data_IF_437652358915
#
_entry.id   IF_437652358915
#
_cell.length_a   1.000
_cell.length_b   1.000
_cell.length_c   1.000
_cell.angle_alpha   90.00
_cell.angle_beta   90.00
_cell.angle_gamma   90.00
#
_symmetry.space_group_name_H-M   'P 1'
#
loop_
_entity.id
_entity.type
_entity.pdbx_description
1 polymer ?
#
# COMPACT_ATOMS: atom_id res chain seq x y z
N UNK A 1 16.04 -14.81 -9.39
CA UNK A 1 14.52 -15.07 -9.31
C UNK A 1 13.79 -14.27 -10.67
N UNK A 2 12.83 -14.88 -10.57
CA UNK A 2 12.16 -14.56 -11.82
C UNK A 2 10.79 -13.62 -11.55
N UNK A 3 10.84 -12.78 -10.35
CA UNK A 3 10.00 -11.97 -9.89
C UNK A 3 10.02 -10.73 -9.22
N UNK A 4 9.78 -9.20 -9.45
CA UNK A 4 9.77 -8.04 -8.41
C UNK A 4 8.72 -8.14 -8.23
N UNK A 5 8.68 -7.48 -7.60
CA UNK A 5 7.42 -6.44 -6.40
C UNK A 5 7.44 -4.95 -6.58
N UNK A 6 6.49 -4.41 -7.25
CA UNK A 6 6.41 -2.86 -7.19
C UNK A 6 5.39 -2.84 -6.22
N UNK A 7 5.74 -1.85 -5.16
CA UNK A 7 4.85 -1.19 -4.36
C UNK A 7 4.53 0.22 -4.93
N UNK A 8 2.91 0.93 -5.25
CA UNK A 8 2.66 2.02 -5.71
C UNK A 8 2.15 3.01 -4.20
N UNK A 9 2.62 4.19 -3.90
CA UNK A 9 1.84 4.72 -3.09
C UNK A 9 1.97 6.34 -3.72
N UNK A 10 0.34 6.37 -3.60
CA UNK A 10 0.17 7.73 -4.20
C UNK A 10 -0.04 8.67 -2.98
N UNK A 11 -0.40 10.40 -3.33
CA UNK A 11 -0.09 11.38 -2.42
C UNK A 11 -1.46 10.76 -1.14
N UNK A 12 -1.52 10.55 0.17
CA UNK A 12 -2.55 10.53 0.82
C UNK A 12 -3.72 11.62 0.68
N UNK A 13 -5.04 10.69 0.61
CA UNK A 13 -5.95 11.14 -0.10
C UNK A 13 -6.24 11.04 -1.18
N UNK A 14 -5.80 10.68 -2.59
CA UNK A 14 -6.21 9.64 -3.43
C UNK A 14 -6.99 8.99 -3.92
N UNK A 15 -7.70 8.73 -5.02
CA UNK A 15 -8.90 8.43 -4.87
C UNK A 15 -8.32 6.69 -5.74
N UNK A 16 -9.10 5.89 -5.61
CA UNK A 16 -8.63 4.38 -6.02
C UNK A 16 -8.47 4.39 -7.69
N UNK A 17 -8.97 5.34 -7.92
CA UNK A 17 -8.95 5.66 -9.64
C UNK A 17 -7.65 6.27 -10.27
N UNK A 18 -7.19 7.07 -9.34
CA UNK A 18 -5.78 8.00 -9.41
C UNK A 18 -4.60 6.56 -9.12
N UNK A 19 -4.55 5.54 -8.47
CA UNK A 19 -3.90 4.98 -8.10
C UNK A 19 -3.77 3.85 -8.84
N UNK A 20 -5.24 3.54 -9.33
CA UNK A 20 -5.18 2.56 -10.79
C UNK A 20 -4.91 3.46 -12.17
N UNK A 21 -4.87 4.52 -12.62
CA UNK A 21 -4.10 5.11 -13.22
C UNK A 21 -2.69 5.08 -13.55
N UNK A 22 -2.34 5.57 -12.41
CA UNK A 22 -0.99 4.99 -12.14
C UNK A 22 -0.42 4.05 -11.97
N UNK A 23 -0.70 2.80 -11.37
CA UNK A 23 -0.44 1.36 -11.71
C UNK A 23 -0.73 0.87 -13.74
N UNK A 24 -1.48 1.10 -14.01
CA UNK A 24 -1.25 0.58 -15.23
C UNK A 24 -0.54 1.91 -16.05
N UNK A 25 0.04 2.75 -15.70
CA UNK A 25 0.96 3.72 -16.54
C UNK A 25 2.43 2.76 -16.25
N UNK A 26 2.32 2.02 -14.82
CA UNK A 26 3.81 1.76 -14.64
C UNK A 26 3.68 0.13 -15.13
N UNK A 27 2.37 -0.55 -15.12
CA UNK A 27 2.34 -1.78 -16.11
C UNK A 27 2.77 -1.37 -17.27
N UNK A 28 2.25 -0.68 -18.08
CA UNK A 28 3.00 -0.11 -19.70
C UNK A 28 4.60 0.10 -19.72
N UNK A 29 5.19 0.80 -18.63
CA UNK A 29 6.23 1.19 -18.80
C UNK A 29 7.34 -0.11 -18.28
N UNK A 30 6.52 -0.78 -17.44
CA UNK A 30 7.24 -2.33 -17.19
C UNK A 30 7.36 -3.14 -18.01
N UNK A 31 6.15 -3.15 -18.82
CA UNK A 31 6.19 -4.08 -20.28
C UNK A 31 7.03 -3.61 -21.34
N UNK A 32 7.62 -2.82 -21.29
CA UNK A 32 8.97 -2.02 -22.18
C UNK A 32 9.75 -2.43 -21.44
N UNK A 33 10.25 -3.07 -20.48
CA UNK A 33 11.89 -3.49 -20.52
C UNK A 33 12.01 -4.67 -20.78
N UNK A 34 12.78 -4.92 -21.26
CA UNK A 34 13.47 -5.90 -22.15
C UNK A 34 13.32 -7.15 -21.34
N UNK A 35 13.45 -7.32 -20.17
CA UNK A 35 13.77 -8.85 -18.99
C UNK A 35 12.28 -9.07 -18.88
N UNK A 36 11.43 -8.20 -19.03
CA UNK A 36 9.77 -8.59 -18.34
C UNK A 36 9.21 -9.16 -19.52
N UNK A 37 8.78 -10.72 -18.56
CA UNK A 37 7.49 -11.33 -19.68
C UNK A 37 6.08 -10.83 -19.47
N UNK A 38 5.86 -10.14 -17.95
CA UNK A 38 4.49 -10.23 -17.78
C UNK A 38 4.05 -9.32 -16.44
N UNK A 39 3.03 -8.47 -16.34
CA UNK A 39 3.00 -7.59 -15.30
C UNK A 39 1.41 -7.67 -14.81
N UNK A 40 1.06 -8.01 -13.66
CA UNK A 40 0.18 -7.96 -13.34
C UNK A 40 -0.39 -7.14 -12.08
N UNK A 41 -1.04 -5.69 -12.23
CA UNK A 41 -1.54 -4.76 -11.85
C UNK A 41 -2.75 -4.82 -10.46
N UNK A 42 -2.45 -4.08 -9.42
CA UNK A 42 -4.00 -4.38 -8.23
C UNK A 42 -3.26 -3.31 -7.61
N UNK A 43 -4.74 -1.83 -7.58
CA UNK A 43 -5.24 -1.17 -7.12
C UNK A 43 -5.49 -0.85 -5.70
N UNK A 44 -5.01 -0.20 -4.72
CA UNK A 44 -6.04 -0.51 -3.45
C UNK A 44 -5.39 -1.50 -2.48
N UNK A 45 -4.51 -2.35 -2.62
CA UNK A 45 -3.83 -3.26 -1.96
C UNK A 45 -2.54 -3.19 -1.80
N UNK A 46 -1.41 -2.98 -0.95
CA UNK A 46 -0.30 -3.17 -0.36
C UNK A 46 0.13 -4.81 0.06
N UNK A 47 0.95 -5.56 -0.73
CA UNK A 47 1.77 -6.59 -0.79
C UNK A 47 2.00 -6.72 0.56
N UNK A 48 3.39 -5.99 0.59
CA UNK A 48 4.16 -6.11 1.74
C UNK A 48 3.41 -6.28 3.25
N UNK A 49 2.43 -5.37 3.46
CA UNK A 49 2.19 -5.11 4.82
C UNK A 49 0.41 -5.89 5.02
N UNK A 50 0.33 -6.13 3.24
CA UNK A 50 -1.43 -6.53 3.52
C UNK A 50 -2.33 -5.49 3.79
N UNK A 51 -1.83 -4.14 3.64
CA UNK A 51 -2.82 -2.93 3.69
C UNK A 51 -3.82 -2.98 2.64
N UNK A 52 -4.70 -2.06 3.03
CA UNK A 52 -5.50 -1.85 1.46
C UNK A 52 -6.02 -0.07 2.22
N UNK A 53 -6.06 0.56 0.95
CA UNK A 53 -5.96 1.63 0.73
C UNK A 53 -5.72 2.14 -0.69
N UNK A 54 -6.93 3.84 -0.75
CA UNK A 54 -7.50 4.10 -1.81
C UNK A 54 -5.91 4.48 -2.44
N UNK A 55 -4.66 5.05 -1.96
CA UNK A 55 -3.48 5.40 -2.25
C UNK A 55 -2.67 4.20 -2.31
N UNK A 56 -2.73 3.23 -1.90
CA UNK A 56 -2.32 1.96 -2.12
C UNK A 56 -1.90 1.21 -2.89
N UNK A 57 -1.04 0.14 -4.22
CA UNK A 57 -0.89 -0.24 -5.26
C UNK A 57 -0.01 -1.65 -4.79
N UNK A 58 -0.19 -2.50 -6.20
CA UNK A 58 1.28 -3.22 -6.15
C UNK A 58 1.01 -3.43 -7.53
N UNK A 59 2.51 -4.18 -7.94
CA UNK A 59 2.46 -4.27 -9.56
C UNK A 59 3.27 -6.06 -9.24
N UNK A 60 2.89 -7.10 -9.77
CA UNK A 60 3.77 -8.15 -9.94
C UNK A 60 4.36 -7.99 -11.36
N UNK A 61 5.56 -8.42 -10.96
CA UNK A 61 6.59 -8.15 -12.47
C UNK A 61 7.20 -9.36 -12.50
N UNK A 62 6.59 -10.63 -13.29
CA UNK A 62 7.22 -11.33 -13.80
C UNK A 62 8.33 -10.93 -15.08
N UNK A 63 9.47 -11.83 -14.78
CA UNK A 63 10.51 -11.44 -15.66
C UNK A 63 11.11 -12.56 -16.19
N UNK A 64 10.96 -12.43 -17.81
CA UNK A 64 11.91 -13.66 -18.69
C UNK A 64 12.61 -14.72 -18.15
N UNK A 65 12.64 -16.17 -18.28
CA UNK A 65 13.71 -16.71 -17.78
C UNK A 65 15.60 -16.40 -17.83
N UNK A 66 15.81 -16.66 -16.90
CA UNK A 66 17.53 -16.08 -17.41
C UNK A 66 18.13 -16.73 -18.25
N UNK A 67 17.55 -18.22 -18.60
CA UNK A 67 18.28 -18.51 -20.25
C UNK A 67 17.81 -17.68 -21.88
N UNK A 68 16.70 -16.49 -21.11
CA UNK A 68 16.36 -15.97 -22.51
C UNK A 68 16.78 -14.64 -22.13
N UNK A 69 17.55 -13.97 -21.06
CA UNK A 69 17.40 -12.38 -20.52
C UNK A 69 19.12 -12.62 -20.50
N UNK A 70 20.04 -11.22 -20.84
CA UNK A 70 21.08 -10.57 -20.37
C UNK A 70 21.15 -10.19 -19.26
N UNK A 71 20.30 -9.10 -18.89
CA UNK A 71 20.05 -8.37 -17.34
C UNK A 71 19.46 -9.03 -16.43
N UNK A 72 20.48 -8.52 -15.47
CA UNK A 72 20.17 -8.74 -13.58
C UNK A 72 19.04 -8.50 -13.10
N UNK A 73 18.02 -9.08 -12.37
CA UNK A 73 17.25 -8.45 -11.54
C UNK A 73 17.30 -6.91 -11.24
N UNK A 74 18.71 -6.43 -11.01
CA UNK A 74 19.55 -5.61 -10.34
C UNK A 74 19.23 -4.49 -11.60
N UNK A 75 19.85 -4.49 -12.65
CA UNK A 75 19.67 -3.87 -14.01
C UNK A 75 18.27 -3.75 -14.24
N UNK A 76 17.36 -4.23 -14.18
CA UNK A 76 15.87 -4.34 -14.63
C UNK A 76 15.28 -3.14 -13.69
N UNK A 77 15.41 -3.74 -12.08
CA UNK A 77 15.21 -2.63 -11.14
C UNK A 77 15.67 -1.19 -11.70
N UNK A 78 16.90 -0.98 -11.64
CA UNK A 78 17.47 0.58 -12.07
C UNK A 78 16.72 0.73 -13.20
N UNK A 79 16.56 0.04 -13.97
CA UNK A 79 15.76 0.71 -15.58
C UNK A 79 14.26 1.03 -15.21
N UNK A 80 13.87 0.45 -14.58
CA UNK A 80 12.34 0.21 -14.06
C UNK A 80 11.61 1.38 -13.12
N UNK A 81 12.96 1.87 -12.37
CA UNK A 81 12.89 3.41 -11.23
C UNK A 81 13.35 4.57 -12.48
N UNK A 82 14.01 4.44 -13.53
CA UNK A 82 14.68 5.69 -14.47
C UNK A 82 13.21 5.57 -15.59
N UNK A 83 12.36 4.86 -15.41
CA UNK A 83 11.43 5.05 -16.07
C UNK A 83 9.79 5.39 -15.52
N UNK A 84 10.24 4.80 -14.29
CA UNK A 84 8.90 5.32 -13.33
C UNK A 84 8.83 6.05 -12.48
N UNK A 85 10.33 6.96 -12.32
CA UNK A 85 10.15 8.20 -11.75
C UNK A 85 9.46 9.53 -11.62
N UNK A 86 8.52 9.40 -12.97
CA UNK A 86 7.72 10.58 -13.03
C UNK A 86 6.54 10.60 -12.64
N UNK A 87 5.83 9.01 -12.36
CA UNK A 87 4.85 9.10 -11.89
C UNK A 87 3.63 10.06 -11.03
N UNK A 88 4.39 10.66 -10.29
CA UNK A 88 3.66 11.57 -9.41
C UNK A 88 3.54 10.66 -8.13
N UNK A 89 3.89 9.24 -7.78
CA UNK A 89 3.64 8.46 -6.68
C UNK A 89 4.87 8.08 -6.32
N UNK A 90 5.36 7.71 -4.43
CA UNK A 90 6.40 6.78 -4.41
C UNK A 90 6.35 5.26 -5.07
N UNK A 91 7.29 4.97 -5.90
CA UNK A 91 7.15 3.76 -6.06
C UNK A 91 8.48 2.82 -5.40
N UNK A 92 8.73 1.84 -5.29
CA UNK A 92 9.33 1.21 -4.37
C UNK A 92 9.76 -0.20 -4.96
N UNK A 93 10.83 -0.79 -5.51
CA UNK A 93 10.89 -2.27 -6.19
C UNK A 93 11.53 -3.09 -5.10
N UNK A 94 10.94 -4.13 -4.90
CA UNK A 94 11.76 -5.62 -4.18
C UNK A 94 11.65 -6.70 -4.73
N UNK A 95 12.59 -7.14 -4.46
CA UNK A 95 12.83 -8.91 -4.61
C UNK A 95 11.61 -9.77 -3.61
N UNK A 96 11.19 -11.11 -4.10
CA UNK A 96 10.47 -11.52 -2.85
C UNK A 96 11.52 -12.22 -2.28
N UNK A 97 11.53 -12.67 -1.00
CA UNK A 97 12.31 -13.59 -0.20
C UNK A 97 12.52 -14.62 -0.80
N UNK A 98 13.87 -14.67 -0.19
CA UNK A 98 14.65 -16.26 -0.95
C UNK A 98 13.56 -17.30 -0.98
N UNK A 99 13.38 -17.66 0.18
CA UNK A 99 12.34 -18.47 1.10
C UNK A 99 11.18 -18.36 1.25
N UNK A 100 10.57 -18.88 0.91
CA UNK A 100 8.86 -18.26 1.02
C UNK A 100 8.86 -18.81 2.41
N UNK A 101 7.94 -17.69 2.83
CA UNK A 101 7.13 -17.62 4.44
C UNK A 101 8.20 -17.34 5.34
N UNK A 102 9.83 -16.59 4.86
CA UNK A 102 10.28 -15.93 5.65
C UNK A 102 10.40 -14.02 5.61
N UNK A 103 9.29 -13.62 5.92
CA UNK A 103 9.59 -12.17 4.96
C UNK A 103 8.35 -12.02 3.77
N UNK A 104 8.29 -10.86 3.79
CA UNK A 104 7.34 -10.30 2.91
C UNK A 104 8.57 -9.48 1.37
N UNK A 105 9.54 -9.23 1.86
CA UNK A 105 10.78 -8.91 1.06
C UNK A 105 11.73 -9.54 1.75
N UNK A 106 12.69 -9.18 0.47
CA UNK A 106 14.52 -9.35 0.56
C UNK A 106 14.90 -8.42 1.11
N UNK A 107 16.44 -8.33 2.87
CA UNK A 107 16.36 -7.05 3.44
C UNK A 107 16.41 -6.95 4.67
N UNK A 108 16.32 -5.95 5.15
CA UNK A 108 16.49 -6.14 6.72
C UNK A 108 15.12 -5.28 6.86
N UNK A 109 14.56 -5.39 7.57
CA UNK A 109 13.20 -4.79 8.25
C UNK A 109 13.43 -4.02 9.59
N UNK A 110 13.00 -2.77 9.58
CA UNK A 110 13.14 -2.06 10.73
C UNK A 110 12.19 -2.00 11.65
N UNK A 111 11.28 -1.63 13.45
CA UNK A 111 10.68 -1.59 13.26
C UNK A 111 10.64 -0.18 14.44
N UNK A 112 10.38 1.10 14.69
CA UNK A 112 10.46 2.31 15.20
C UNK A 112 9.15 1.96 15.84
N UNK A 113 9.62 2.55 17.24
CA UNK A 113 8.38 2.00 18.46
C UNK A 113 8.73 3.59 19.61
N UNK A 114 7.22 3.94 19.71
CA UNK A 114 6.71 5.01 20.43
C UNK A 114 6.74 4.24 21.61
N UNK A 115 7.26 4.72 22.96
CA UNK A 115 7.25 4.22 24.23
C UNK A 115 6.87 5.44 24.72
N UNK A 116 6.55 6.86 24.42
CA UNK A 116 6.29 7.66 25.25
C UNK A 116 4.85 7.80 25.83
N UNK A 117 3.79 7.03 25.04
CA UNK A 117 2.43 7.23 25.11
C UNK A 117 1.78 8.46 24.86
N UNK A 118 3.02 8.87 24.22
CA UNK A 118 2.16 10.64 23.25
C UNK A 118 1.24 9.96 22.10
N UNK A 119 0.71 10.94 21.83
CA UNK A 119 -0.38 10.68 20.35
C UNK A 119 0.16 11.43 19.65
N UNK A 120 1.01 12.45 19.35
CA UNK A 120 1.53 13.18 19.05
C UNK A 120 2.18 12.74 17.67
N UNK A 121 1.55 12.06 16.53
CA UNK A 121 1.44 11.87 15.04
C UNK A 121 2.83 12.47 14.08
N UNK A 122 2.75 13.42 14.48
CA UNK A 122 3.48 14.78 13.73
C UNK A 122 4.84 14.40 13.97
N UNK A 123 5.77 14.64 15.81
CA UNK A 123 6.50 14.54 16.34
C UNK A 123 6.75 13.08 15.90
N UNK A 124 6.19 11.86 16.00
CA UNK A 124 6.83 10.65 15.61
C UNK A 124 7.10 10.47 13.79
N UNK A 125 6.18 11.19 13.20
CA UNK A 125 6.78 11.39 11.63
C UNK A 125 8.78 12.34 11.70
N UNK A 126 8.63 13.42 12.27
CA UNK A 126 9.91 14.27 12.21
C UNK A 126 11.11 13.14 13.06
N UNK A 127 10.28 12.35 13.81
CA UNK A 127 11.58 11.43 14.59
C UNK A 127 11.96 10.41 13.45
N UNK A 128 10.92 10.24 12.69
CA UNK A 128 10.94 8.96 11.91
C UNK A 128 12.11 9.23 10.76
N UNK A 129 11.69 10.44 10.03
CA UNK A 129 12.39 11.38 8.85
C UNK A 129 13.70 11.45 9.60
N UNK A 130 13.64 11.44 10.70
CA UNK A 130 15.65 11.69 11.01
C UNK A 130 16.34 10.53 11.39
N UNK A 131 15.22 9.53 11.44
CA UNK A 131 15.99 8.37 11.19
C UNK A 131 16.43 7.75 10.46
N UNK A 132 15.21 8.50 9.20
CA UNK A 132 15.27 7.87 7.66
C UNK A 132 16.71 8.26 7.35
N UNK A 133 17.37 9.53 7.46
CA UNK A 133 18.41 10.68 7.40
C UNK A 133 19.39 10.18 7.75
N UNK A 134 19.28 10.05 9.11
CA UNK A 134 20.62 8.54 9.52
C UNK A 134 21.56 7.20 8.59
N UNK A 135 19.96 6.95 8.52
CA UNK A 135 20.69 5.70 8.34
C UNK A 135 20.58 5.48 6.37
N UNK A 136 19.87 6.80 5.96
CA UNK A 136 20.50 7.10 4.35
C UNK A 136 22.14 7.19 4.08
N UNK A 137 22.86 7.63 4.99
CA UNK A 137 24.24 8.28 5.46
C UNK A 137 24.93 6.99 5.34
N UNK A 138 24.39 5.96 5.63
CA UNK A 138 25.11 4.31 5.95
C UNK A 138 25.23 3.92 4.18
N UNK A 139 26.60 3.73 4.48
CA UNK A 139 27.08 2.92 2.61
C UNK A 139 26.72 1.43 2.45
N UNK A 140 26.55 0.92 3.71
CA UNK A 140 25.76 -0.35 3.68
C UNK A 140 24.52 -0.47 3.10
N UNK A 141 23.41 0.46 3.22
CA UNK A 141 22.30 0.57 3.13
C UNK A 141 21.42 1.43 1.67
N UNK A 142 20.84 0.85 1.22
CA UNK A 142 19.91 0.96 -0.05
C UNK A 142 18.95 0.66 -0.15
N UNK A 143 17.76 1.57 -0.68
CA UNK A 143 16.07 1.49 -1.09
C UNK A 143 15.79 1.15 0.25
N UNK A 144 16.10 2.73 1.23
CA UNK A 144 15.40 2.61 2.62
C UNK A 144 14.08 3.40 1.96
N UNK A 145 13.13 2.81 2.84
CA UNK A 145 11.98 3.27 2.69
C UNK A 145 10.92 2.97 3.52
N UNK A 146 9.80 4.20 4.32
CA UNK A 146 8.76 3.68 5.37
C UNK A 146 7.64 4.20 4.76
N UNK A 147 6.58 3.58 5.15
CA UNK A 147 5.14 3.30 4.81
C UNK A 147 4.32 4.73 5.80
N UNK A 148 5.26 4.60 6.92
CA UNK A 148 4.63 5.87 7.76
C UNK A 148 4.15 7.06 7.07
N UNK A 149 2.88 7.70 7.42
CA UNK A 149 2.91 9.04 6.79
C UNK A 149 1.60 9.57 8.22
N UNK A 150 2.18 10.86 8.97
CA UNK A 150 1.36 11.59 9.30
C UNK A 150 0.17 12.79 8.83
N UNK A 151 0.63 12.82 7.89
CA UNK A 151 -0.09 13.89 7.06
C UNK A 151 -1.38 13.45 6.06
N UNK A 152 -1.92 12.27 6.45
CA UNK A 152 -3.27 11.62 6.17
C UNK A 152 -3.91 12.73 6.26
N UNK A 153 -5.21 12.92 5.34
CA UNK A 153 -6.39 13.77 5.84
C UNK A 153 -7.76 12.75 6.03
N UNK A 154 -7.69 13.14 7.64
CA UNK A 154 -8.75 12.20 8.03
C UNK A 154 -10.38 13.30 8.59
N UNK A 155 -11.20 12.76 8.25
CA UNK A 155 -12.68 13.47 9.00
C UNK A 155 -13.06 12.78 9.82
N UNK A 156 -13.03 13.61 11.04
CA UNK A 156 -13.92 13.44 12.31
C UNK A 156 -15.42 13.72 11.73
N UNK A 157 -16.29 13.15 12.18
CA UNK A 157 -17.78 12.48 12.22
C UNK A 157 -18.30 13.28 13.55
N UNK A 158 -18.78 14.10 14.30
CA UNK A 158 -19.42 14.57 15.00
C UNK A 158 -20.78 15.02 14.84
N UNK A 159 -22.02 14.22 15.78
CA UNK A 159 -22.95 14.33 15.62
C UNK A 159 -23.83 15.19 16.95
N UNK A 160 -24.32 16.41 16.35
CA UNK A 160 -25.09 17.32 17.10
C UNK A 160 -26.01 16.13 18.04
N UNK A 161 -25.97 15.67 19.46
CA UNK A 161 -26.79 14.89 20.00
C UNK A 161 -28.36 15.59 20.20
N UNK A 162 -28.05 16.67 20.69
CA UNK A 162 -29.60 17.58 20.71
C UNK A 162 -29.99 17.91 19.71
N UNK A 163 -29.32 18.32 18.57
CA UNK A 163 -30.52 18.30 17.38
C UNK A 163 -31.02 16.88 17.05
N UNK A 164 -30.07 16.02 17.32
CA UNK A 164 -31.10 14.27 17.17
C UNK A 164 -31.56 13.93 17.90
N UNK A 165 -31.90 14.41 18.99
CA UNK A 165 -32.54 14.11 20.55
C UNK A 165 -34.65 14.89 19.92
N UNK A 166 -33.87 16.11 19.43
CA UNK A 166 -35.01 17.01 19.22
C UNK A 166 -36.03 16.71 17.85
N UNK A 167 -35.14 15.93 17.27
CA UNK A 167 -35.61 15.17 16.09
C UNK A 167 -36.38 14.02 15.90
N UNK A 168 -35.73 13.51 17.39
CA UNK A 168 -36.33 12.26 17.50
C UNK A 168 -35.94 11.16 16.95
N UNK A 169 -34.32 11.31 16.33
CA UNK A 169 -33.66 10.44 16.11
C UNK A 169 -33.06 9.85 17.49
N UNK A 170 -32.33 8.60 17.51
CA UNK A 170 -31.98 7.78 18.48
C UNK A 170 -30.52 7.57 17.94
N UNK A 171 -29.92 8.37 18.96
CA UNK A 171 -27.99 8.46 18.36
C UNK A 171 -27.57 6.89 18.36
N UNK A 172 -27.85 5.90 18.83
CA UNK A 172 -27.74 4.61 19.08
C UNK A 172 -27.89 3.69 17.43
N UNK A 173 -28.98 4.47 16.61
CA UNK A 173 -29.19 3.92 15.26
C UNK A 173 -28.96 5.04 14.42
N UNK A 174 -28.49 6.16 14.66
CA UNK A 174 -27.32 7.36 13.42
C UNK A 174 -26.14 6.67 13.41
N UNK A 175 -25.44 6.17 14.66
CA UNK A 175 -23.93 5.91 14.77
C UNK A 175 -24.16 4.05 14.05
N UNK A 176 -25.08 3.28 14.10
CA UNK A 176 -25.13 2.11 13.65
C UNK A 176 -25.45 2.20 12.18
N UNK A 177 -26.06 3.03 11.62
CA UNK A 177 -26.35 3.50 10.00
C UNK A 177 -25.31 3.96 9.25
N UNK A 178 -24.57 4.86 10.27
CA UNK A 178 -23.80 5.57 9.75
C UNK A 178 -22.06 4.48 9.54
N UNK A 179 -22.38 3.32 10.36
CA UNK A 179 -20.77 2.70 10.61
C UNK A 179 -21.50 1.70 9.40
N UNK A 180 -22.67 1.50 9.11
CA UNK A 180 -23.33 0.42 8.02
C UNK A 180 -22.71 1.06 7.03
N UNK A 181 -23.24 2.40 6.31
CA UNK A 181 -23.20 3.55 5.04
C UNK A 181 -21.21 3.51 4.87
N UNK A 182 -20.48 3.70 5.88
CA UNK A 182 -19.18 4.23 5.42
C UNK A 182 -18.38 3.20 5.89
N UNK A 183 -18.42 2.05 6.53
CA UNK A 183 -17.91 1.46 7.21
C UNK A 183 -18.11 -0.34 6.62
N UNK A 184 -19.18 -0.55 5.96
CA UNK A 184 -20.28 -1.78 5.60
C UNK A 184 -20.02 -2.64 6.72
N UNK A 185 -21.22 -3.61 6.85
CA UNK A 185 -21.17 -4.49 7.44
C UNK A 185 -21.34 -5.99 6.93
N UNK A 186 -20.22 -6.73 7.52
CA UNK A 186 -20.59 -8.29 7.19
C UNK A 186 -21.45 -8.99 8.15
N UNK A 187 -22.31 -9.66 7.15
CA UNK A 187 -23.73 -9.95 8.14
C UNK A 187 -23.73 -11.36 7.99
N UNK A 188 -23.66 -12.16 6.48
CA UNK A 188 -23.64 -13.46 6.30
C UNK A 188 -23.07 -13.82 5.12
N UNK A 189 -22.64 -15.20 4.99
CA UNK A 189 -21.99 -15.89 3.72
C UNK A 189 -22.73 -16.68 3.25
N UNK A 190 -22.61 -17.41 1.99
CA UNK A 190 -23.13 -18.98 1.71
C UNK A 190 -22.12 -19.54 1.03
N UNK A 191 -22.24 -20.67 0.79
CA UNK A 191 -21.21 -21.27 0.06
C UNK A 191 -22.19 -22.63 -1.06
N UNK A 192 -21.50 -21.82 -2.24
CA UNK A 192 -21.63 -22.45 -3.69
C UNK A 192 -20.62 -22.57 -4.37
N UNK A 193 -20.38 -23.78 -5.19
CA UNK A 193 -19.39 -24.14 -5.91
C UNK A 193 -18.31 -24.54 -5.13
N UNK A 194 -18.31 -24.97 -4.11
CA UNK A 194 -17.25 -25.32 -2.92
C UNK A 194 -16.44 -24.00 -2.47
N UNK A 195 -17.31 -22.90 -2.97
CA UNK A 195 -16.46 -21.97 -2.05
C UNK A 195 -17.10 -20.99 -1.43
N UNK A 196 -17.20 -20.44 -0.17
CA UNK A 196 -17.69 -19.58 0.65
C UNK A 196 -17.44 -18.08 0.47
N UNK A 197 -18.69 -17.50 -0.10
CA UNK A 197 -19.03 -16.14 -0.35
C UNK A 197 -19.29 -14.92 0.81
N UNK A 198 -18.79 -14.54 1.13
CA UNK A 198 -18.81 -13.19 1.95
C UNK A 198 -20.37 -12.51 1.31
N UNK A 199 -20.78 -12.03 2.19
CA UNK A 199 -22.18 -10.53 1.68
C UNK A 199 -21.86 -9.83 2.42
N UNK A 200 -21.18 -8.66 2.76
CA UNK A 200 -21.27 -7.41 2.65
C UNK A 200 -22.28 -6.07 2.36
N UNK A 201 -22.86 -5.84 3.07
CA UNK A 201 -24.31 -4.32 3.33
C UNK A 201 -23.56 -3.46 3.44
N UNK A 202 -23.61 -2.13 2.91
CA UNK A 202 -23.37 -0.50 2.67
C UNK A 202 -24.09 -0.10 1.86
#
# INVERSE_FOLDING_TARGET
QGQIYAIIQTPPGSTLEVTNEVARELQTLALDVEGVSSVSSLAGYEILTEGRGSNAGTCLINLKDWANRDQTVQEIIEELEAKTHHLGAVVEYFEPPVVPGYGASSGLSFRLLDKTNTTDYQEFDEINQSFMDELSKRKELKGLFTFYAANYPQYKIEIDNQAAMQKGVSIGKAMENLNILIGSTYEQGFTRFNNFYKVYTQ
#
